data_IF_695956466541
#
_entry.id   IF_695956466541
#
_cell.length_a   1.000
_cell.length_b   1.000
_cell.length_c   1.000
_cell.angle_alpha   90.00
_cell.angle_beta   90.00
_cell.angle_gamma   90.00
#
_symmetry.space_group_name_H-M   'P 1'
#
loop_
_entity.id
_entity.type
_entity.pdbx_description
1 polymer ?
#
# COMPACT_ATOMS: atom_id res chain seq x y z
N UNK A 1 -10.72 13.01 18.43
CA UNK A 1 -11.27 11.89 18.34
C UNK A 1 -10.50 11.23 16.65
N UNK A 2 -9.48 10.02 16.80
CA UNK A 2 -9.17 10.00 15.63
C UNK A 2 -10.18 9.11 14.65
N UNK A 3 -10.21 9.37 13.60
CA UNK A 3 -10.69 9.29 12.24
C UNK A 3 -10.02 7.62 11.34
N UNK A 4 -10.93 6.83 11.77
CA UNK A 4 -9.80 5.27 10.55
C UNK A 4 -10.60 5.58 9.01
N UNK A 5 -10.00 5.13 7.79
CA UNK A 5 -9.47 4.74 7.03
C UNK A 5 -9.54 3.34 6.82
N UNK A 6 -10.24 2.27 6.43
CA UNK A 6 -9.52 0.92 6.90
C UNK A 6 -9.77 0.19 5.10
N UNK A 7 -8.76 0.47 4.87
CA UNK A 7 -8.35 -0.38 3.12
C UNK A 7 -8.19 -2.22 3.15
N UNK A 8 -9.03 -2.88 2.49
CA UNK A 8 -9.19 -3.79 2.36
C UNK A 8 -9.17 -4.14 0.84
N UNK A 9 -8.75 -5.51 -0.07
CA UNK A 9 -9.06 -5.74 -0.88
C UNK A 9 -9.31 -7.42 -1.26
N UNK A 10 -9.70 -7.13 -2.44
CA UNK A 10 -10.83 -8.93 -2.68
C UNK A 10 -10.22 -8.86 -4.44
N UNK A 11 -10.65 -9.87 -4.80
CA UNK A 11 -10.58 -10.66 -5.82
C UNK A 11 -9.45 -11.54 -6.05
N UNK A 12 -8.24 -10.28 -5.79
CA UNK A 12 -6.18 -10.95 -6.06
C UNK A 12 -5.66 -9.85 -5.16
N UNK A 13 -4.80 -10.42 -5.27
CA UNK A 13 -3.61 -9.42 -4.14
C UNK A 13 -3.00 -8.79 -5.47
N UNK A 14 -2.10 -8.10 -5.08
CA UNK A 14 -1.01 -7.03 -5.69
C UNK A 14 -2.39 -5.94 -6.87
N UNK A 15 -3.25 -5.47 -6.56
CA UNK A 15 -4.03 -4.76 -7.00
C UNK A 15 -3.69 -2.97 -7.07
N UNK A 16 -2.52 -2.94 -5.91
CA UNK A 16 -2.31 -1.42 -5.35
C UNK A 16 -3.28 -0.76 -4.13
N UNK A 17 -3.37 -1.47 -3.09
CA UNK A 17 -3.96 -1.11 -2.29
C UNK A 17 -2.67 0.27 -1.58
N UNK A 18 -1.47 -0.47 -1.43
CA UNK A 18 -0.49 0.17 -0.81
C UNK A 18 -0.31 1.96 -1.73
N UNK A 19 -0.34 1.53 -2.56
CA UNK A 19 -0.43 3.48 -3.30
C UNK A 19 -1.91 3.95 -3.62
N UNK A 20 -2.95 3.30 -3.40
CA UNK A 20 -4.29 3.79 -2.95
C UNK A 20 -4.10 4.62 -1.67
N UNK A 21 -4.01 3.27 -0.50
CA UNK A 21 -3.77 4.21 0.87
C UNK A 21 -3.07 5.39 0.57
N UNK A 22 -2.04 5.47 0.45
CA UNK A 22 -0.78 6.66 0.13
C UNK A 22 -1.43 8.09 -0.56
N UNK A 23 -1.92 7.36 -1.58
CA UNK A 23 -2.49 8.49 -2.90
C UNK A 23 -3.71 8.90 -1.80
N UNK A 24 -4.49 8.48 -1.54
CA UNK A 24 -5.59 9.15 -0.32
C UNK A 24 -4.81 9.98 1.19
N UNK A 25 -3.70 9.12 1.68
CA UNK A 25 -3.46 9.51 2.33
C UNK A 25 -2.51 11.28 1.79
N UNK A 26 -2.24 11.38 0.98
CA UNK A 26 -1.55 12.77 0.32
C UNK A 26 -2.81 13.57 0.33
N UNK A 27 -3.71 13.29 -0.61
CA UNK A 27 -5.02 13.95 -1.23
C UNK A 27 -5.83 14.99 0.55
N UNK A 28 -5.65 14.18 1.43
CA UNK A 28 -6.00 14.77 3.14
C UNK A 28 -4.96 15.45 3.49
N UNK A 29 -3.32 15.19 3.10
CA UNK A 29 -2.64 16.22 3.84
C UNK A 29 -2.69 17.40 3.14
N UNK A 30 -3.20 17.50 1.61
CA UNK A 30 -3.43 18.27 0.96
C UNK A 30 -4.51 19.64 1.46
N UNK A 31 -5.54 18.76 2.01
CA UNK A 31 -6.82 19.55 2.58
C UNK A 31 -6.58 19.97 4.46
N UNK A 32 -5.05 19.58 4.62
CA UNK A 32 -4.75 20.16 6.00
C UNK A 32 -4.84 19.06 7.14
N UNK A 33 -4.99 17.56 6.69
CA UNK A 33 -5.66 17.03 7.85
C UNK A 33 -4.52 16.18 7.80
N UNK A 34 -4.15 16.05 9.28
CA UNK A 34 -3.21 15.28 9.69
C UNK A 34 -3.30 13.55 9.71
N UNK A 35 -2.39 13.30 8.37
CA UNK A 35 -2.57 11.66 8.21
C UNK A 35 -1.19 10.52 9.20
N UNK A 36 -1.64 9.26 9.68
CA UNK A 36 -0.78 8.46 9.50
C UNK A 36 -1.13 7.36 8.75
N UNK A 37 -0.36 6.30 8.57
CA UNK A 37 -0.57 5.18 7.77
C UNK A 37 -0.23 3.74 8.97
N UNK A 38 -0.80 2.85 8.81
CA UNK A 38 -0.50 1.25 9.15
C UNK A 38 -0.98 0.52 7.56
N UNK A 39 0.27 -0.56 7.87
CA UNK A 39 0.33 -1.54 7.57
C UNK A 39 -0.05 -3.30 8.49
N UNK A 40 -1.25 -3.74 8.15
CA UNK A 40 -1.49 -5.10 8.45
C UNK A 40 -0.99 -6.32 7.99
N UNK A 41 -0.03 -6.95 8.01
CA UNK A 41 0.76 -7.73 7.27
C UNK A 41 0.57 -9.22 8.15
N UNK A 42 -0.12 -10.24 7.71
CA UNK A 42 -0.99 -11.74 7.67
C UNK A 42 -0.04 -12.66 7.36
N UNK A 43 1.58 -12.28 7.51
CA UNK A 43 2.34 -13.43 7.52
C UNK A 43 2.79 -13.34 8.63
N UNK A 44 4.01 -14.37 9.10
CA UNK A 44 3.73 -15.46 10.52
C UNK A 44 4.86 -14.76 11.01
N UNK A 45 5.95 -14.54 10.01
CA UNK A 45 6.69 -13.73 10.38
C UNK A 45 7.11 -12.54 11.38
N UNK A 46 8.24 -12.38 12.05
CA UNK A 46 7.88 -11.36 13.07
C UNK A 46 8.21 -10.22 12.81
N UNK A 47 9.42 -10.58 11.56
CA UNK A 47 9.74 -9.30 10.70
C UNK A 47 9.95 -9.23 9.53
N UNK A 48 10.20 -8.39 8.22
CA UNK A 48 10.23 -9.42 7.11
C UNK A 48 11.87 -9.59 6.84
N UNK A 49 13.22 -9.27 8.15
CA UNK A 49 14.51 -9.29 8.16
C UNK A 49 14.71 -10.71 7.42
N UNK A 50 13.68 -12.18 7.84
CA UNK A 50 14.06 -13.39 7.51
C UNK A 50 13.54 -13.50 6.08
N UNK A 51 12.94 -12.87 5.31
CA UNK A 51 11.97 -12.89 4.60
C UNK A 51 13.32 -12.80 3.10
N UNK A 52 12.63 -13.44 1.93
CA UNK A 52 13.86 -13.31 0.84
C UNK A 52 13.75 -11.93 -0.05
N UNK A 53 14.18 -10.91 -0.44
CA UNK A 53 14.02 -10.05 -1.21
C UNK A 53 13.44 -9.89 -3.07
N UNK A 54 13.40 -11.63 -3.46
CA UNK A 54 13.10 -11.97 -4.43
C UNK A 54 11.41 -12.10 -4.02
N UNK A 55 11.33 -12.74 -2.67
CA UNK A 55 9.83 -13.21 -2.93
C UNK A 55 8.46 -11.81 -2.20
N UNK A 56 9.04 -11.26 -1.43
CA UNK A 56 8.67 -10.02 -0.98
C UNK A 56 8.95 -8.70 -1.24
N UNK A 57 9.44 -8.20 -2.33
CA UNK A 57 10.58 -7.08 -2.19
C UNK A 57 11.11 -6.64 -1.10
N UNK A 58 11.76 -5.46 -1.01
CA UNK A 58 12.79 -4.74 -0.34
C UNK A 58 12.42 -4.72 0.58
N UNK A 59 13.30 -4.66 1.98
CA UNK A 59 12.87 -4.67 3.55
C UNK A 59 13.62 -3.08 3.67
N UNK A 60 12.11 -2.29 3.81
CA UNK A 60 11.85 -0.99 4.39
C UNK A 60 12.26 -0.80 5.79
N UNK A 61 13.51 0.09 5.91
CA UNK A 61 14.13 0.13 7.53
C UNK A 61 13.67 2.22 7.82
N UNK A 62 12.63 1.79 8.83
CA UNK A 62 12.49 3.11 9.32
C UNK A 62 13.61 3.92 10.32
N UNK A 63 13.18 4.85 10.42
CA UNK A 63 13.79 6.33 11.40
C UNK A 63 14.44 5.69 12.93
N UNK A 64 13.45 4.90 13.16
CA UNK A 64 13.67 4.06 14.77
C UNK A 64 14.37 2.63 14.41
N UNK A 65 14.62 2.08 13.43
CA UNK A 65 16.02 1.29 13.05
C UNK A 65 14.53 -0.01 12.77
N UNK A 66 13.50 -0.08 12.66
CA UNK A 66 12.34 -1.32 12.12
C UNK A 66 12.37 -1.25 11.15
N UNK A 67 12.99 -3.17 10.56
CA UNK A 67 12.70 -3.56 9.55
C UNK A 67 10.99 -4.28 9.23
N UNK A 68 10.54 -3.23 7.99
CA UNK A 68 9.03 -3.09 7.83
C UNK A 68 8.89 -3.79 6.46
N UNK A 69 7.80 -4.19 5.59
CA UNK A 69 7.66 -4.19 4.42
C UNK A 69 7.27 -2.75 4.12
N UNK A 70 7.56 -2.83 2.79
CA UNK A 70 8.22 -2.11 1.56
C UNK A 70 6.83 -0.66 1.26
N UNK A 71 5.77 -1.35 1.56
CA UNK A 71 4.71 -0.01 1.38
C UNK A 71 4.92 0.99 2.60
N UNK A 72 5.28 0.78 3.40
CA UNK A 72 5.73 1.70 4.55
C UNK A 72 6.56 3.40 4.22
N UNK A 73 7.30 2.67 3.12
CA UNK A 73 8.19 3.60 1.99
C UNK A 73 7.55 3.98 1.08
N UNK A 74 6.52 3.46 0.46
CA UNK A 74 5.28 4.11 -0.36
C UNK A 74 4.70 5.16 0.76
N UNK A 75 4.16 5.21 1.97
CA UNK A 75 3.68 6.19 2.79
C UNK A 75 4.30 7.45 3.00
N UNK A 76 5.40 7.24 3.23
CA UNK A 76 6.82 8.32 3.38
C UNK A 76 6.95 9.05 2.08
N UNK A 77 7.33 8.06 0.88
CA UNK A 77 6.90 9.20 -0.25
C UNK A 77 6.18 9.75 -0.60
N UNK A 78 4.68 9.68 -0.16
CA UNK A 78 3.59 9.98 -1.08
C UNK A 78 2.76 10.99 0.51
N UNK A 79 3.20 10.96 1.89
CA UNK A 79 2.78 12.16 2.47
C UNK A 79 3.87 12.38 4.11
N UNK A 80 4.03 13.22 4.35
CA UNK A 80 4.35 13.86 5.28
C UNK A 80 4.76 13.14 6.69
N UNK A 81 3.87 12.03 6.93
CA UNK A 81 3.84 11.02 8.10
C UNK A 81 5.03 10.20 7.67
N UNK A 82 5.70 10.31 9.35
CA UNK A 82 7.09 9.16 9.11
C UNK A 82 6.40 7.83 10.06
N UNK A 83 6.66 6.80 9.42
CA UNK A 83 6.40 5.33 9.98
C UNK A 83 7.58 4.79 10.89
N UNK A 84 7.05 4.77 12.24
CA UNK A 84 8.01 3.99 12.94
C UNK A 84 7.68 2.36 13.35
N UNK A 85 8.37 2.09 14.12
CA UNK A 85 8.24 0.40 14.24
C UNK A 85 6.38 0.02 14.22
N UNK A 86 5.94 0.99 15.05
CA UNK A 86 3.98 0.98 15.81
C UNK A 86 3.67 1.13 14.33
N UNK A 87 3.98 1.66 12.73
CA UNK A 87 3.38 1.71 11.84
C UNK A 87 3.43 -0.12 10.89
N UNK A 88 3.81 -0.87 11.59
CA UNK A 88 3.53 -2.26 10.99
C UNK A 88 3.56 -3.34 11.28
N UNK A 89 2.29 -3.81 11.26
CA UNK A 89 2.59 -5.10 12.29
C UNK A 89 1.87 -6.24 11.85
N UNK A 90 2.86 -7.41 12.34
CA UNK A 90 2.78 -9.04 11.17
C UNK A 90 1.76 -9.91 12.08
N UNK A 91 1.10 -10.81 11.86
CA UNK A 91 0.61 -12.04 12.75
C UNK A 91 1.43 -12.53 13.56
N UNK A 92 2.39 -12.46 13.08
CA UNK A 92 3.53 -13.11 13.62
C UNK A 92 3.93 -12.07 15.64
N UNK A 93 3.92 -11.22 14.88
CA UNK A 93 4.11 -10.33 16.04
C UNK A 93 3.12 -10.29 17.19
N UNK A 94 2.16 -10.30 16.28
CA UNK A 94 0.35 -10.17 17.29
C UNK A 94 0.31 -11.46 18.56
N UNK A 95 0.68 -12.28 17.46
CA UNK A 95 0.60 -13.73 18.17
C UNK A 95 1.62 -13.91 19.24
N UNK A 96 3.02 -13.70 18.58
CA UNK A 96 4.18 -13.87 20.05
C UNK A 96 3.72 -12.85 21.48
N UNK A 97 2.96 -11.65 21.41
CA UNK A 97 2.45 -10.77 22.00
C UNK A 97 1.81 -11.47 22.98
N UNK A 98 0.62 -11.89 22.24
CA UNK A 98 -0.57 -12.96 23.12
C UNK A 98 -0.06 -13.77 23.66
N UNK A 99 0.87 -14.73 23.31
CA UNK A 99 1.52 -15.94 24.01
C UNK A 99 2.18 -15.62 24.90
N UNK A 100 3.05 -14.62 25.30
CA UNK A 100 4.29 -14.35 25.69
C UNK A 100 3.23 -13.74 27.27
N UNK A 101 2.25 -13.13 26.98
CA UNK A 101 1.45 -12.28 27.83
C UNK A 101 0.75 -13.79 28.49
N UNK A 102 0.58 -14.51 27.63
CA UNK A 102 -0.32 -15.95 28.49
C UNK A 102 1.08 -16.79 29.55
N UNK A 103 2.25 -16.53 28.86
CA UNK A 103 3.21 -17.49 29.64
C UNK A 103 3.53 -16.90 31.06
N UNK A 104 3.59 -14.89 31.27
CA UNK A 104 3.32 -14.29 32.30
C UNK A 104 2.23 -14.74 33.38
N UNK A 105 0.98 -15.28 33.01
CA UNK A 105 0.06 -15.15 33.67
C UNK A 105 -0.80 -14.00 33.63
N UNK A 106 -1.23 -12.96 32.69
CA UNK A 106 -1.30 -11.95 32.50
C UNK A 106 -2.82 -11.77 32.52
N UNK A 107 -2.91 -13.59 31.73
CA UNK A 107 -4.77 -13.53 31.83
C UNK A 107 -5.36 -14.41 32.48
N UNK A 108 -4.73 -14.51 34.13
CA UNK A 108 -5.07 -14.77 35.32
C UNK A 108 -5.77 -16.22 35.58
N UNK A 109 -4.70 -17.32 34.73
CA UNK A 109 -5.33 -18.49 34.25
C UNK A 109 -6.88 -18.84 32.91
N UNK A 110 -7.00 -17.78 32.88
CA UNK A 110 -8.07 -17.80 31.77
C UNK A 110 -8.00 -18.22 30.65
N UNK A 111 -8.53 -19.75 29.28
CA UNK A 111 -8.61 -19.43 28.15
C UNK A 111 -8.22 -18.71 27.23
N UNK A 112 -7.52 -18.28 26.56
CA UNK A 112 -7.00 -17.23 25.39
C UNK A 112 -7.51 -17.78 24.02
N UNK A 113 -7.79 -16.88 23.87
CA UNK A 113 -8.63 -17.22 22.04
C UNK A 113 -8.08 -16.12 21.15
N UNK A 114 -8.69 -16.36 19.55
CA UNK A 114 -8.57 -15.82 18.83
C UNK A 114 -9.58 -14.30 18.85
N UNK A 115 -10.73 -14.56 19.41
CA UNK A 115 -11.56 -13.38 20.01
C UNK A 115 -11.89 -13.53 21.75
N UNK A 116 -11.60 -12.65 22.59
CA UNK A 116 -11.55 -11.42 22.10
C UNK A 116 -9.65 -11.42 21.93
N UNK A 117 -8.82 -12.01 22.79
CA UNK A 117 -7.37 -11.76 22.86
C UNK A 117 -6.60 -11.39 21.72
N UNK A 118 -6.51 -12.33 20.88
CA UNK A 118 -5.67 -11.58 19.34
C UNK A 118 -6.56 -10.42 18.85
N UNK A 119 -7.92 -10.28 18.81
CA UNK A 119 -8.46 -8.96 17.98
C UNK A 119 -8.18 -7.98 19.00
N UNK A 120 -7.81 -7.75 20.42
CA UNK A 120 -7.56 -7.09 21.17
C UNK A 120 -6.42 -6.56 21.03
N UNK A 121 -5.54 -7.35 20.77
CA UNK A 121 -3.95 -7.14 20.52
C UNK A 121 -3.83 -6.21 19.12
N UNK A 122 -4.71 -6.66 18.34
CA UNK A 122 -4.94 -5.86 16.82
C UNK A 122 -5.35 -4.82 17.20
N UNK A 123 -6.39 -4.53 17.79
CA UNK A 123 -7.08 -3.25 17.71
C UNK A 123 -5.77 -2.27 18.74
N UNK A 124 -5.64 -2.77 19.36
CA UNK A 124 -4.41 -1.83 20.92
C UNK A 124 -3.53 -1.44 19.73
N UNK A 125 -2.65 -2.39 19.16
CA UNK A 125 -1.67 -2.04 17.45
C UNK A 125 -2.57 -0.87 16.93
N UNK A 126 -3.88 -1.24 16.47
CA UNK A 126 -4.11 0.00 15.42
C UNK A 126 -3.97 1.12 15.84
N UNK A 127 -4.87 1.24 17.48
CA UNK A 127 -4.87 2.88 18.02
C UNK A 127 -3.15 3.46 18.16
N UNK A 128 -2.08 2.89 18.56
CA UNK A 128 -1.22 2.79 18.80
C UNK A 128 -0.21 3.92 17.82
N UNK A 129 -1.03 2.88 16.93
CA UNK A 129 0.22 3.45 15.73
C UNK A 129 -0.88 4.74 15.07
N UNK A 130 -1.97 4.74 15.43
CA UNK A 130 -2.88 5.82 15.14
C UNK A 130 -2.73 7.25 16.36
N UNK A 131 -1.48 6.84 17.30
CA UNK A 131 -1.31 8.09 17.96
C UNK A 131 -0.66 9.41 17.63
N UNK A 132 -1.24 10.40 17.62
CA UNK A 132 -1.03 11.64 17.24
C UNK A 132 -1.28 12.23 16.28
N UNK A 133 -2.11 11.12 15.15
CA UNK A 133 -2.82 12.13 13.52
C UNK A 133 -4.24 12.44 14.15
N UNK A 134 -4.84 12.78 13.13
CA UNK A 134 -6.18 13.20 13.42
C UNK A 134 -7.20 11.99 12.38
N UNK A 135 -6.00 11.59 11.13
CA UNK A 135 -7.41 10.35 10.32
C UNK A 135 -5.81 9.17 10.22
N UNK A 136 -6.32 8.08 10.57
CA UNK A 136 -5.34 6.92 10.44
C UNK A 136 -5.69 5.85 9.22
N UNK A 137 -4.80 5.65 8.37
CA UNK A 137 -5.12 5.03 7.09
C UNK A 137 -4.72 3.35 7.00
N UNK A 138 -5.37 2.52 7.65
CA UNK A 138 -5.11 1.14 8.04
C UNK A 138 -5.25 0.19 6.61
N UNK A 139 -3.82 -0.25 5.97
CA UNK A 139 -4.20 -1.33 5.02
C UNK A 139 -3.90 -2.83 6.07
N UNK A 140 -5.17 -3.56 5.56
CA UNK A 140 -5.37 -4.52 6.10
C UNK A 140 -4.61 -5.38 4.81
N UNK A 141 -3.22 -6.20 4.76
CA UNK A 141 -2.59 -6.81 4.13
C UNK A 141 -3.40 -8.33 3.57
N UNK A 142 -3.00 -9.44 2.74
CA UNK A 142 -3.78 -10.42 1.91
C UNK A 142 -5.11 -9.41 1.67
N UNK A 143 -5.99 -10.58 0.74
CA UNK A 143 -7.24 -10.66 0.23
C UNK A 143 -8.56 -11.50 1.18
N UNK A 144 -9.83 -10.39 1.10
CA UNK A 144 -11.31 -11.15 1.40
C UNK A 144 -11.49 -12.41 0.92
N UNK A 145 -11.39 -13.11 2.16
CA UNK A 145 -11.92 -14.26 1.62
C UNK A 145 -10.80 -15.61 2.36
N UNK A 146 -9.43 -14.87 2.73
CA UNK A 146 -8.28 -15.78 2.87
C UNK A 146 -8.36 -15.70 4.03
N UNK A 147 -8.11 -16.97 5.01
CA UNK A 147 -7.76 -17.40 6.31
C UNK A 147 -6.99 -17.08 7.20
N UNK A 148 -6.10 -16.21 6.22
CA UNK A 148 -4.90 -14.99 7.33
C UNK A 148 -5.30 -13.85 7.55
N UNK A 149 -6.36 -13.38 6.59
CA UNK A 149 -6.79 -12.21 7.16
C UNK A 149 -7.94 -11.81 8.55
N UNK A 150 -8.40 -13.12 8.49
CA UNK A 150 -9.80 -13.10 9.38
C UNK A 150 -9.64 -12.57 10.81
N UNK A 151 -8.67 -12.53 11.26
CA UNK A 151 -8.47 -12.08 12.87
C UNK A 151 -8.30 -10.14 12.46
N UNK A 152 -7.60 -9.46 11.37
CA UNK A 152 -7.39 -8.43 11.02
C UNK A 152 -8.86 -7.93 10.07
N UNK A 153 -9.57 -8.71 10.18
CA UNK A 153 -11.13 -8.35 9.35
C UNK A 153 -11.97 -8.09 11.01
N UNK A 154 -12.02 -8.91 11.36
CA UNK A 154 -12.69 -9.16 12.66
C UNK A 154 -12.28 -7.92 13.95
N UNK A 155 -11.00 -7.67 13.61
CA UNK A 155 -10.67 -6.52 14.92
C UNK A 155 -10.95 -4.56 14.20
N UNK A 156 -11.11 -4.59 12.58
CA UNK A 156 -11.35 -3.71 12.30
C UNK A 156 -13.03 -3.45 12.34
N UNK A 157 -13.91 -4.38 12.62
CA UNK A 157 -15.12 -4.80 12.53
C UNK A 157 -15.46 -4.58 14.09
N UNK A 158 -15.04 -4.69 14.49
CA UNK A 158 -15.52 -4.25 16.04
C UNK A 158 -14.59 -3.07 16.78
N UNK A 159 -13.43 -2.54 15.86
CA UNK A 159 -13.46 -1.00 16.01
C UNK A 159 -14.14 -0.34 15.37
N UNK A 160 -14.85 -0.31 14.37
CA UNK A 160 -16.03 0.30 13.77
C UNK A 160 -17.25 0.62 14.53
N UNK A 161 -17.31 -0.34 15.76
CA UNK A 161 -18.64 -0.37 16.78
C UNK A 161 -18.16 0.42 17.84
N UNK A 162 -17.11 -0.05 18.09
CA UNK A 162 -15.72 0.58 19.63
C UNK A 162 -15.70 2.28 19.51
N UNK A 163 -15.62 2.31 18.10
CA UNK A 163 -15.10 3.70 17.48
C UNK A 163 -16.29 4.58 17.08
N UNK A 164 -17.22 3.80 16.97
CA UNK A 164 -18.49 4.93 16.27
C UNK A 164 -18.46 4.49 14.63
N UNK A 165 -19.65 4.59 14.12
CA UNK A 165 -19.77 4.78 12.39
C UNK A 165 -19.52 5.89 12.08
N UNK A 166 -19.30 6.80 12.59
CA UNK A 166 -18.88 8.11 11.95
C UNK A 166 -16.92 8.22 12.12
N UNK A 167 -16.65 7.50 12.28
CA UNK A 167 -15.18 7.51 12.99
C UNK A 167 -14.61 5.94 12.34
N UNK A 168 -15.30 5.41 11.06
CA UNK A 168 -14.59 4.27 10.64
C UNK A 168 -15.15 4.51 9.53
N UNK A 169 -14.13 4.39 7.98
CA UNK A 169 -14.93 4.27 6.53
C UNK A 169 -14.21 3.27 6.09
N UNK A 170 -14.93 2.62 5.46
CA UNK A 170 -14.12 1.14 4.96
C UNK A 170 -14.16 1.26 2.95
N UNK A 171 -12.59 1.62 2.83
CA UNK A 171 -12.33 1.52 1.15
C UNK A 171 -11.90 -0.21 1.00
N UNK A 172 -12.76 -0.25 -0.18
CA UNK A 172 -12.81 -1.90 -0.57
C UNK A 172 -12.27 -1.83 -1.91
N UNK A 173 -10.97 -2.36 -2.37
CA UNK A 173 -10.18 -2.75 -3.58
C UNK A 173 -10.36 -3.67 -4.29
N UNK A 174 -11.05 -3.73 -5.47
CA UNK A 174 -11.73 -5.00 -6.13
C UNK A 174 -11.29 -4.93 -7.56
N UNK A 175 -11.08 -6.02 -8.29
CA UNK A 175 -10.63 -5.72 -10.10
C UNK A 175 -11.90 -6.07 -10.66
N UNK A 176 -11.88 -5.32 -11.86
CA UNK A 176 -12.86 -5.40 -12.93
C UNK A 176 -12.04 -6.09 -14.17
N UNK A 177 -12.38 -7.25 -14.44
CA UNK A 177 -11.56 -7.57 -15.67
C UNK A 177 -12.32 -7.57 -16.75
N UNK A 178 -11.25 -7.00 -18.21
CA UNK A 178 -11.54 -7.21 -19.44
C UNK A 178 -11.77 -8.79 -19.77
N UNK A 179 -12.96 -9.82 -20.37
CA UNK A 179 -12.75 -10.56 -21.34
C UNK A 179 -12.71 -10.39 -22.70
N UNK A 180 -11.43 -10.64 -23.12
CA UNK A 180 -11.26 -10.31 -24.71
C UNK A 180 -11.94 -11.19 -25.42
N UNK A 181 -12.25 -12.06 -25.01
CA UNK A 181 -13.06 -13.14 -26.40
C UNK A 181 -15.02 -12.97 -25.67
N UNK A 182 -14.90 -12.30 -24.84
CA UNK A 182 -15.98 -11.34 -24.62
C UNK A 182 -16.59 -9.72 -25.31
N UNK A 183 -15.38 -9.34 -25.51
CA UNK A 183 -15.43 -8.02 -25.43
C UNK A 183 -16.14 -6.96 -24.63
N UNK A 184 -15.89 -7.82 -23.17
CA UNK A 184 -16.60 -6.61 -22.30
C UNK A 184 -16.16 -6.98 -20.61
N UNK A 185 -16.21 -5.86 -19.77
CA UNK A 185 -15.73 -5.86 -18.49
C UNK A 185 -16.85 -6.48 -17.97
N UNK A 186 -16.10 -7.32 -16.58
CA UNK A 186 -16.67 -8.02 -15.85
C UNK A 186 -17.08 -7.13 -14.22
N UNK A 187 -18.79 -7.12 -13.87
CA UNK A 187 -18.37 -6.85 -12.41
C UNK A 187 -18.94 -7.94 -11.27
N UNK A 188 -18.93 -8.84 -12.15
CA UNK A 188 -19.34 -10.15 -11.44
C UNK A 188 -18.16 -10.73 -9.85
N UNK A 189 -16.90 -10.31 -10.41
CA UNK A 189 -15.97 -10.38 -9.33
C UNK A 189 -15.78 -9.55 -7.86
N UNK A 190 -16.07 -8.20 -8.38
CA UNK A 190 -16.30 -6.97 -7.44
C UNK A 190 -17.82 -7.35 -6.78
N UNK A 191 -18.87 -7.76 -7.03
CA UNK A 191 -19.93 -7.96 -6.46
C UNK A 191 -19.73 -9.01 -5.44
N UNK A 192 -19.07 -10.35 -5.72
CA UNK A 192 -18.50 -11.62 -4.61
C UNK A 192 -17.43 -11.30 -3.95
N UNK A 193 -16.90 -10.32 -4.18
CA UNK A 193 -15.14 -9.92 -3.42
C UNK A 193 -16.35 -9.11 -1.94
N UNK A 194 -17.24 -8.12 -2.57
CA UNK A 194 -18.30 -7.45 -2.02
C UNK A 194 -19.14 -8.60 -0.32
N UNK A 195 -19.64 -9.43 -0.99
CA UNK A 195 -20.52 -10.21 -0.24
C UNK A 195 -19.31 -11.01 0.36
N UNK A 196 -18.69 -11.54 0.49
CA UNK A 196 -17.37 -12.45 0.84
C UNK A 196 -17.30 -11.06 2.49
N UNK A 197 -16.82 -9.78 1.84
CA UNK A 197 -16.79 -8.80 2.74
C UNK A 197 -17.85 -8.51 3.99
N UNK A 198 -19.07 -8.49 3.59
CA UNK A 198 -20.53 -8.42 4.32
C UNK A 198 -20.70 -9.60 4.80
N UNK A 199 -20.40 -10.39 4.21
CA UNK A 199 -20.13 -12.07 5.01
C UNK A 199 -19.55 -12.19 6.50
N UNK A 200 -18.36 -11.62 6.81
CA UNK A 200 -17.98 -11.10 7.94
C UNK A 200 -18.47 -9.89 8.64
N UNK A 201 -19.48 -9.06 8.45
CA UNK A 201 -20.07 -8.11 8.73
C UNK A 201 -19.26 -6.45 8.36
N UNK A 202 -18.55 -6.24 7.22
CA UNK A 202 -18.37 -5.51 7.08
C UNK A 202 -18.76 -4.50 5.58
N UNK A 203 -19.34 -3.31 5.56
CA UNK A 203 -20.37 -2.86 4.51
C UNK A 203 -19.21 -1.94 3.77
N UNK A 204 -19.03 -2.07 3.07
CA UNK A 204 -17.55 -1.02 2.09
C UNK A 204 -18.60 0.28 2.08
N UNK A 205 -17.51 1.44 2.49
CA UNK A 205 -18.21 2.82 2.22
C UNK A 205 -18.07 3.08 0.76
N UNK A 206 -16.92 2.67 -0.06
CA UNK A 206 -15.93 2.99 -1.08
C UNK A 206 -15.80 1.63 -1.58
N UNK A 207 -16.19 1.65 -3.39
CA UNK A 207 -14.86 0.74 -3.97
C UNK A 207 -14.35 1.22 -4.68
N UNK A 208 -13.07 1.20 -4.40
CA UNK A 208 -11.75 0.93 -5.41
C UNK A 208 -11.95 -0.08 -7.14
N UNK A 209 -12.39 0.38 -7.79
CA UNK A 209 -12.35 -0.79 -9.23
C UNK A 209 -11.23 -0.93 -9.51
N UNK A 210 -9.79 -1.49 -9.78
CA UNK A 210 -8.83 -1.00 -10.60
C UNK A 210 -9.25 -2.00 -11.84
N UNK A 211 -8.70 -1.70 -12.89
CA UNK A 211 -9.16 -1.53 -14.09
C UNK A 211 -8.14 -1.01 -15.17
N UNK A 212 -7.78 -1.80 -16.57
CA UNK A 212 -6.95 -1.37 -17.53
C UNK A 212 -7.85 -0.44 -18.57
N UNK A 213 -9.18 -0.01 -18.38
CA UNK A 213 -10.02 0.82 -19.39
C UNK A 213 -10.82 1.78 -18.45
N UNK A 214 -11.93 2.43 -19.36
CA UNK A 214 -12.69 2.94 -18.73
C UNK A 214 -14.33 2.30 -18.11
N UNK A 215 -14.62 2.22 -17.00
CA UNK A 215 -15.97 1.24 -16.75
C UNK A 215 -16.71 1.96 -16.88
N UNK A 216 -17.98 1.66 -17.87
CA UNK A 216 -19.09 2.26 -18.92
C UNK A 216 -20.23 2.40 -17.23
N UNK A 217 -20.85 3.21 -17.13
CA UNK A 217 -21.67 4.14 -16.29
C UNK A 217 -22.62 3.30 -15.85
N UNK A 218 -23.07 2.17 -17.02
CA UNK A 218 -24.26 1.40 -16.51
C UNK A 218 -23.19 0.48 -15.54
N UNK A 219 -22.69 -0.02 -16.02
CA UNK A 219 -21.39 -0.98 -14.61
C UNK A 219 -20.88 -0.47 -13.30
N UNK A 220 -21.10 0.51 -13.44
CA UNK A 220 -21.11 1.77 -12.39
C UNK A 220 -22.32 1.37 -11.62
N UNK A 221 -23.27 2.25 -11.99
CA UNK A 221 -24.70 1.96 -11.65
C UNK A 221 -25.41 0.38 -11.23
N UNK A 222 -24.57 -0.36 -11.93
CA UNK A 222 -25.17 -2.12 -11.48
C UNK A 222 -23.87 -2.94 -10.38
N UNK A 223 -22.52 -1.86 -10.23
CA UNK A 223 -21.67 -2.09 -9.31
C UNK A 223 -22.41 -1.80 -8.00
N UNK A 224 -22.74 -0.30 -8.28
CA UNK A 224 -23.24 0.01 -6.90
C UNK A 224 -24.68 -0.52 -6.15
N UNK A 225 -25.87 -0.68 -7.04
CA UNK A 225 -26.81 -1.39 -6.95
C UNK A 225 -26.68 -2.57 -6.01
N UNK A 226 -25.75 -3.72 -6.72
CA UNK A 226 -25.53 -4.89 -6.41
C UNK A 226 -24.28 -5.16 -4.85
N UNK A 227 -23.48 -3.86 -4.85
CA UNK A 227 -22.68 -3.96 -3.62
C UNK A 227 -23.17 -3.48 -2.64
N UNK A 228 -24.60 -2.52 -2.76
CA UNK A 228 -25.22 -1.42 -1.84
C UNK A 228 -24.72 -0.72 -1.17
N UNK A 229 -23.46 0.27 -2.58
CA UNK A 229 -22.73 1.83 -2.41
C UNK A 229 -23.54 2.82 -2.70
N UNK A 230 -23.28 4.14 -2.42
CA UNK A 230 -23.37 5.16 -3.58
C UNK A 230 -22.96 5.13 -5.02
N UNK A 231 -23.80 5.24 -5.33
CA UNK A 231 -22.84 5.62 -7.17
C UNK A 231 -21.68 6.21 -7.12
N UNK A 232 -21.85 7.37 -6.59
CA UNK A 232 -20.44 7.90 -6.47
C UNK A 232 -19.14 7.31 -5.82
N UNK A 233 -19.99 6.54 -4.72
CA UNK A 233 -18.50 5.86 -4.51
C UNK A 233 -17.87 4.55 -4.91
N UNK A 234 -18.72 4.53 -5.80
CA UNK A 234 -17.67 3.51 -7.32
C UNK A 234 -16.65 4.29 -7.86
N UNK A 235 -15.79 4.50 -7.05
CA UNK A 235 -14.10 4.81 -7.54
C UNK A 235 -13.70 4.19 -8.81
N UNK A 236 -13.22 4.55 -9.88
CA UNK A 236 -12.43 4.32 -11.08
C UNK A 236 -11.01 4.22 -11.03
N UNK A 237 -10.29 3.02 -10.49
CA UNK A 237 -8.75 3.23 -10.24
C UNK A 237 -8.05 2.23 -11.42
N UNK A 238 -8.07 2.99 -12.69
CA UNK A 238 -7.42 2.66 -14.12
C UNK A 238 -5.80 3.03 -14.07
N UNK A 239 -5.52 1.40 -14.42
CA UNK A 239 -3.95 1.69 -14.48
C UNK A 239 -3.42 3.03 -14.98
N UNK A 240 -2.13 3.55 -14.18
CA UNK A 240 -1.60 4.83 -14.98
C UNK A 240 -0.11 4.49 -15.36
N UNK A 241 0.43 5.00 -16.17
CA UNK A 241 1.88 4.81 -16.44
C UNK A 241 2.48 5.53 -15.52
N UNK A 242 2.28 5.85 -14.14
CA UNK A 242 3.51 6.61 -13.34
C UNK A 242 2.37 6.90 -11.70
N UNK A 243 2.87 6.21 -10.98
CA UNK A 243 1.85 6.38 -9.87
C UNK A 243 1.69 7.60 -9.03
N UNK A 244 2.67 8.52 -9.45
CA UNK A 244 2.57 10.20 -9.42
C UNK A 244 1.15 10.79 -9.83
N UNK A 245 0.51 10.01 -10.54
CA UNK A 245 -0.73 10.64 -11.30
C UNK A 245 -2.25 10.35 -10.47
N UNK A 246 -2.05 8.95 -9.53
CA UNK A 246 -2.93 8.04 -9.01
C UNK A 246 -3.82 9.47 -8.18
N UNK A 247 -2.95 10.35 -7.58
CA UNK A 247 -3.61 10.93 -6.10
C UNK A 247 -4.21 12.21 -7.23
N UNK A 248 -4.15 12.69 -8.38
CA UNK A 248 -5.18 13.53 -9.25
C UNK A 248 -6.51 12.79 -9.48
N UNK A 249 -5.75 11.37 -10.17
CA UNK A 249 -7.27 10.47 -10.63
C UNK A 249 -7.92 10.14 -9.83
N UNK A 250 -7.87 10.22 -8.30
CA UNK A 250 -8.80 9.60 -7.57
C UNK A 250 -9.43 11.13 -7.13
N UNK A 251 -8.80 12.05 -6.52
CA UNK A 251 -9.20 13.23 -6.67
C UNK A 251 -10.64 13.73 -7.28
N UNK A 252 -9.83 13.56 -8.52
CA UNK A 252 -11.32 14.10 -9.72
C UNK A 252 -11.94 13.11 -9.84
N UNK A 253 -12.57 12.06 -9.19
CA UNK A 253 -13.11 11.09 -8.61
C UNK A 253 -14.19 11.78 -7.41
N UNK A 254 -14.05 12.83 -6.50
CA UNK A 254 -14.16 13.34 -5.05
C UNK A 254 -14.29 11.85 -4.08
N UNK A 255 -12.88 11.09 -4.44
CA UNK A 255 -12.85 10.18 -2.99
C UNK A 255 -12.49 10.64 -2.08
N UNK A 256 -11.41 11.77 -2.00
CA UNK A 256 -11.59 12.36 -0.56
C UNK A 256 -12.72 13.23 -0.08
N UNK A 257 -13.49 13.33 -0.87
CA UNK A 257 -14.87 14.21 -0.75
C UNK A 257 -15.85 13.19 0.33
N UNK A 258 -15.75 11.78 -0.57
CA UNK A 258 -16.91 11.03 0.40
C UNK A 258 -16.25 10.31 1.68
N UNK A 259 -14.86 9.99 1.71
CA UNK A 259 -14.32 10.00 2.68
C UNK A 259 -14.66 11.04 4.05
N UNK A 260 -14.29 12.52 3.70
CA UNK A 260 -14.26 13.89 4.55
C UNK A 260 -16.16 13.38 5.27
N UNK A 261 -17.00 13.55 4.32
CA UNK A 261 -18.44 13.46 4.78
C UNK A 261 -18.61 12.19 5.18
N UNK A 262 -18.45 11.12 4.95
CA UNK A 262 -18.43 9.91 5.79
C UNK A 262 -18.14 9.79 6.87
N UNK A 263 -17.04 10.80 7.30
CA UNK A 263 -15.66 10.49 8.51
C UNK A 263 -16.50 12.20 9.62
N UNK A 264 -17.72 12.95 8.73
CA UNK A 264 -18.34 13.93 9.24
C UNK A 264 -16.76 15.31 9.21
N UNK A 265 -15.80 15.62 8.98
CA UNK A 265 -14.62 16.09 8.65
C UNK A 265 -14.85 17.22 7.75
N UNK A 266 -14.76 18.25 8.30
CA UNK A 266 -14.66 19.52 7.45
C UNK A 266 -13.33 20.48 7.51
N UNK A 267 -12.91 19.85 5.98
CA UNK A 267 -11.37 20.30 6.17
C UNK A 267 -11.84 21.46 5.00
N UNK A 268 -10.39 22.12 4.35
CA UNK A 268 -10.52 23.16 3.24
C UNK A 268 -10.29 21.56 1.89
N UNK A 269 -10.69 22.71 0.57
CA UNK A 269 -10.38 21.86 -1.14
C UNK A 269 -8.66 21.63 -0.98
N UNK A 270 -9.00 20.32 -1.61
CA UNK A 270 -7.42 19.76 -2.01
C UNK A 270 -6.59 20.57 -2.64
N UNK A 271 -5.15 20.69 -2.83
CA UNK A 271 -4.59 21.45 -3.24
C UNK A 271 -3.53 20.37 -3.86
N UNK A 272 -3.12 19.79 -4.68
CA UNK A 272 -3.12 18.88 -5.60
C UNK A 272 -1.85 19.58 -6.80
N UNK A 273 -0.81 20.84 -6.43
CA UNK A 273 -0.35 21.61 -7.52
C UNK A 273 1.05 20.90 -7.32
N UNK A 274 1.40 20.45 -5.93
CA UNK A 274 2.36 19.19 -5.82
C UNK A 274 2.50 18.59 -7.15
N UNK A 275 1.97 17.79 -6.83
CA UNK A 275 1.56 16.50 -7.94
C UNK A 275 1.51 16.66 -9.25
N UNK A 276 1.07 17.78 -8.91
CA UNK A 276 0.92 18.25 -10.96
C UNK A 276 2.16 18.55 -11.81
N UNK A 277 2.48 19.27 -10.62
CA UNK A 277 4.14 19.73 -10.90
C UNK A 277 5.13 18.63 -11.16
N UNK A 278 5.02 17.54 -10.36
CA UNK A 278 5.68 16.29 -10.26
C UNK A 278 5.41 15.59 -11.73
N UNK A 279 4.09 15.22 -12.15
CA UNK A 279 3.86 15.02 -13.42
C UNK A 279 4.25 15.51 -14.19
N UNK A 280 4.42 17.05 -14.50
CA UNK A 280 4.59 17.42 -15.68
C UNK A 280 6.46 17.68 -15.68
N UNK A 281 7.09 17.65 -14.52
CA UNK A 281 8.58 17.06 -14.83
C UNK A 281 8.62 16.03 -15.25
N UNK A 282 7.65 14.85 -14.89
CA UNK A 282 8.34 13.59 -15.43
C UNK A 282 7.61 13.74 -16.91
N UNK A 283 6.55 14.07 -17.66
CA UNK A 283 6.23 13.75 -18.89
C UNK A 283 6.86 14.86 -19.76
N UNK A 284 7.34 15.59 -19.80
CA UNK A 284 8.16 16.78 -20.19
C UNK A 284 10.22 16.72 -19.56
N UNK A 285 10.81 15.86 -19.51
CA UNK A 285 12.48 16.09 -19.41
C UNK A 285 12.81 16.52 -20.16
N UNK A 286 14.02 17.65 -19.69
CA UNK A 286 14.59 18.35 -20.46
C UNK A 286 16.31 17.62 -20.95
N UNK A 287 16.64 16.50 -20.53
CA UNK A 287 17.09 15.47 -20.65
C UNK A 287 17.22 14.07 -20.49
N UNK A 288 17.75 13.45 -20.70
CA UNK A 288 17.88 11.73 -20.66
C UNK A 288 19.39 11.37 -20.24
N UNK A 289 19.46 10.31 -18.86
CA UNK A 289 20.14 9.96 -18.30
C UNK A 289 20.48 8.36 -18.43
N UNK A 290 21.37 7.61 -19.17
CA UNK A 290 21.76 6.09 -18.72
C UNK A 290 22.60 5.90 -17.54
N UNK A 291 21.73 5.41 -16.51
CA UNK A 291 21.90 5.01 -15.44
C UNK A 291 22.03 3.28 -15.52
N UNK A 292 23.61 2.85 -15.33
CA UNK A 292 23.79 1.42 -15.04
C UNK A 292 23.48 1.24 -13.04
N UNK A 293 22.26 -0.06 -13.03
CA UNK A 293 21.97 -0.43 -11.82
C UNK A 293 22.65 -1.77 -11.86
N UNK A 294 23.45 -2.10 -10.53
CA UNK A 294 24.61 -3.22 -10.62
C UNK A 294 24.37 -3.85 -9.53
N UNK A 295 23.07 -4.54 -9.46
CA UNK A 295 21.92 -5.40 -8.54
C UNK A 295 22.58 -6.63 -8.59
N UNK A 296 22.08 -7.37 -7.35
CA UNK A 296 22.05 -8.50 -6.97
C UNK A 296 20.64 -9.58 -7.78
N UNK A 297 20.02 -8.39 -7.08
CA UNK A 297 18.40 -9.02 -7.36
C UNK A 297 18.15 -8.67 -8.83
N UNK A 298 17.98 -8.38 -9.96
CA UNK A 298 17.69 -7.75 -11.23
C UNK A 298 16.14 -7.94 -11.47
N UNK A 299 15.87 -9.27 -11.26
CA UNK A 299 14.84 -9.51 -11.96
C UNK A 299 13.79 -9.66 -11.16
N UNK A 300 13.76 -8.84 -9.99
CA UNK A 300 12.65 -8.63 -9.25
C UNK A 300 12.49 -6.34 -8.79
N UNK A 301 12.26 -5.69 -9.90
CA UNK A 301 12.19 -4.52 -9.62
C UNK A 301 12.18 -4.02 -8.20
N UNK A 302 10.99 -5.13 -7.79
CA UNK A 302 10.52 -4.32 -5.97
C UNK A 302 11.44 -4.59 -5.27
N UNK A 303 12.57 -5.56 -5.31
CA UNK A 303 13.77 -5.70 -4.31
C UNK A 303 15.00 -4.55 -4.30
N UNK A 304 14.33 -3.32 -4.99
CA UNK A 304 15.11 -2.00 -5.21
C UNK A 304 14.38 -1.49 -5.08
N UNK A 305 13.40 -1.06 -4.67
CA UNK A 305 12.21 0.20 -5.05
C UNK A 305 12.22 1.02 -4.27
N UNK A 306 12.92 1.43 -3.26
CA UNK A 306 13.19 2.75 -2.76
C UNK A 306 14.84 3.71 -3.55
N UNK A 307 15.51 3.00 -3.94
CA UNK A 307 16.56 3.28 -4.96
C UNK A 307 16.28 3.58 -6.13
N UNK A 308 15.61 2.88 -7.10
CA UNK A 308 14.48 3.37 -7.92
C UNK A 308 13.97 4.58 -7.78
N UNK A 309 13.27 4.34 -7.02
CA UNK A 309 12.21 5.72 -6.72
C UNK A 309 13.29 7.22 -6.06
N UNK A 310 14.32 6.87 -5.42
CA UNK A 310 15.04 7.98 -4.92
C UNK A 310 15.87 8.82 -6.17
N UNK A 311 15.77 8.12 -7.44
CA UNK A 311 16.79 8.28 -8.96
C UNK A 311 15.56 8.90 -9.38
N UNK A 312 14.24 8.69 -9.70
CA UNK A 312 13.42 9.33 -10.17
C UNK A 312 12.87 10.46 -9.65
N UNK A 313 12.89 10.55 -8.14
CA UNK A 313 12.64 11.76 -7.54
C UNK A 313 13.87 12.96 -8.09
N UNK A 314 14.87 12.31 -8.17
CA UNK A 314 16.39 13.03 -8.71
C UNK A 314 16.14 13.90 -9.98
N UNK A 315 15.78 12.89 -10.75
CA UNK A 315 15.08 13.27 -12.38
C UNK A 315 14.22 14.17 -11.99
N UNK A 316 13.09 13.89 -11.28
CA UNK A 316 12.14 14.93 -10.99
C UNK A 316 12.47 16.76 -10.83
N UNK A 317 13.48 16.78 -10.09
CA UNK A 317 13.90 17.83 -9.84
C UNK A 317 15.10 18.71 -10.63
N UNK A 318 15.77 17.53 -10.92
CA UNK A 318 16.55 18.07 -11.97
C UNK A 318 15.81 18.06 -13.62
N UNK A 319 14.71 17.77 -13.94
CA UNK A 319 13.78 18.07 -15.10
C UNK A 319 14.70 16.68 -16.09
N UNK A 320 14.98 15.64 -15.33
CA UNK A 320 16.03 14.50 -16.38
C UNK A 320 14.93 13.40 -15.85
N UNK A 321 14.89 12.74 -17.00
CA UNK A 321 14.27 11.22 -17.40
C UNK A 321 15.72 10.46 -17.65
N UNK A 322 15.53 9.37 -16.11
CA UNK A 322 16.27 8.40 -15.84
C UNK A 322 15.88 7.18 -16.39
N UNK A 323 16.90 6.62 -17.47
CA UNK A 323 16.81 5.46 -17.67
C UNK A 323 17.72 4.29 -17.12
N UNK A 324 16.76 3.79 -16.46
CA UNK A 324 17.65 2.80 -15.30
C UNK A 324 17.74 1.51 -16.37
N UNK A 325 19.04 1.19 -16.29
CA UNK A 325 19.72 -0.68 -17.28
C UNK A 325 19.81 -1.42 -16.19
N UNK A 326 19.32 -2.11 -15.67
CA UNK A 326 19.59 -3.29 -14.49
C UNK A 326 20.36 -4.34 -15.06
N UNK A 327 21.78 -4.60 -14.38
CA UNK A 327 22.40 -5.74 -15.18
C UNK A 327 23.04 -6.00 -13.61
N UNK A 328 22.72 -7.75 -14.22
CA UNK A 328 23.46 -8.21 -13.03
C UNK A 328 24.97 -8.28 -12.13
N UNK A 329 25.31 -8.57 -11.15
CA UNK A 329 26.60 -8.13 -10.42
C UNK A 329 26.88 -9.42 -10.98
N UNK A 330 26.61 -10.73 -11.45
CA UNK A 330 26.96 -12.00 -11.80
C UNK A 330 27.62 -11.79 -12.85
N UNK A 331 26.89 -11.13 -13.71
CA UNK A 331 27.49 -11.18 -15.22
C UNK A 331 28.40 -10.23 -15.19
N UNK A 332 28.68 -9.34 -14.81
CA UNK A 332 30.39 -8.79 -14.43
C UNK A 332 30.82 -9.66 -13.95
N UNK A 333 30.74 -10.12 -12.79
CA UNK A 333 31.82 -11.39 -11.98
C UNK A 333 32.50 -12.32 -13.41
N UNK A 334 31.59 -12.67 -14.23
CA UNK A 334 31.87 -13.65 -15.47
C UNK A 334 32.35 -13.09 -16.55
N UNK A 335 32.03 -12.34 -17.31
CA UNK A 335 32.02 -11.55 -18.52
C UNK A 335 32.58 -9.94 -18.47
N UNK A 336 32.69 -9.86 -17.66
CA UNK A 336 33.50 -8.41 -16.89
C UNK A 336 32.64 -7.37 -17.36
N UNK A 337 33.21 -6.32 -17.39
CA UNK A 337 32.32 -4.54 -17.45
C UNK A 337 31.99 -3.88 -18.59
N UNK A 338 31.74 -4.96 -19.61
CA UNK A 338 31.74 -4.25 -20.83
C UNK A 338 30.36 -3.55 -21.32
N UNK A 339 29.33 -4.56 -20.32
CA UNK A 339 27.75 -3.86 -20.30
C UNK A 339 27.93 -2.74 -19.82
N UNK A 340 28.75 -2.13 -19.14
CA UNK A 340 28.98 -0.94 -18.29
C UNK A 340 29.55 0.58 -19.65
N UNK A 341 29.42 -0.09 -20.70
CA UNK A 341 30.35 0.75 -21.49
C UNK A 341 28.88 1.98 -22.15
N UNK A 342 29.11 3.28 -22.41
CA UNK A 342 28.35 4.33 -22.53
C UNK A 342 27.13 4.69 -21.71
N UNK A 343 27.03 3.58 -20.11
CA UNK A 343 26.34 4.60 -19.28
C UNK A 343 26.76 6.15 -18.77
N UNK A 344 26.26 6.60 -18.37
CA UNK A 344 26.04 8.23 -17.80
C UNK A 344 26.52 7.95 -16.27
N UNK A 345 26.45 7.28 -15.97
CA UNK A 345 26.88 7.30 -14.34
C UNK A 345 26.23 5.49 -14.10
N UNK A 346 26.58 5.11 -12.97
CA UNK A 346 26.63 3.41 -11.79
C UNK A 346 26.24 3.71 -11.10
N UNK A 347 25.24 2.32 -10.35
CA UNK A 347 24.32 3.02 -8.83
C UNK A 347 24.90 1.86 -8.97
N UNK A 348 25.88 1.03 -7.44
CA UNK A 348 26.01 -0.56 -6.93
C UNK A 348 25.44 -0.26 -5.56
N UNK A 349 23.73 -1.00 -6.01
CA UNK A 349 23.00 -0.80 -4.33
C UNK A 349 23.82 -1.50 -3.48
N UNK A 350 23.19 -2.40 -2.03
CA UNK A 350 23.30 -3.07 -1.22
C UNK A 350 22.96 -4.36 -1.61
N UNK A 351 23.41 -5.14 -1.48
CA UNK A 351 22.93 -6.52 -1.75
C UNK A 351 23.47 -7.87 -0.51
N UNK A 352 22.44 -8.03 0.26
CA UNK A 352 22.41 -9.31 1.31
C UNK A 352 23.19 -10.60 1.03
N UNK A 353 24.08 -10.81 1.60
CA UNK A 353 25.00 -12.25 1.09
C UNK A 353 26.09 -12.06 0.44
N UNK A 354 26.95 -13.28 0.31
CA UNK A 354 28.56 -13.16 -0.47
C UNK A 354 28.19 -13.33 -2.17
N UNK A 355 27.36 -13.94 -2.58
CA UNK A 355 26.81 -13.72 -4.21
C UNK A 355 26.68 -12.76 -4.64
N UNK A 356 27.80 -12.38 -5.85
CA UNK A 356 28.05 -11.83 -6.98
C UNK A 356 28.71 -9.92 -6.43
N UNK A 357 29.62 -10.72 -5.52
CA UNK A 357 30.20 -9.53 -4.41
C UNK A 357 31.33 -8.85 -5.43
N UNK A 358 32.32 -9.81 -6.06
CA UNK A 358 32.73 -9.76 -7.32
C UNK A 358 32.95 -8.91 -7.97
N UNK A 359 31.96 -8.78 -9.25
CA UNK A 359 31.22 -8.04 -9.78
C UNK A 359 30.92 -6.98 -9.47
N UNK A 360 30.25 -5.91 -8.21
CA UNK A 360 30.26 -5.57 -7.62
C UNK A 360 31.72 -4.46 -7.54
N UNK A 361 32.28 -5.61 -7.30
CA UNK A 361 33.54 -4.45 -6.73
C UNK A 361 34.76 -4.02 -8.05
N UNK A 362 34.88 -5.41 -9.36
CA UNK A 362 35.06 -4.92 -10.29
C UNK A 362 34.33 -3.54 -11.10
#
# INVERSE_FOLDING_TARGET
>A
MIKYVFVTGGVVSSLGKGIAAASLGAILESRGIRVTHLKLDPYINVDPGTMSPFQHGEVFVTEDGAETDLDLGHYERFTNARMERRNNFTTGQIYDSVIRKERRGEYLGKTVQVIPHITDEIKAHIRRGAEGADLAIVEVGGTVGDIESLPFLEAIRQMALQEGRTNACYMHLTLVPYIATAGELKTKPTQHSVKELREIGIQPDILLCRTDRPIPEDDKRKMALFCNVQREAVIEARDADSIYKIPAMLHDQMLDEIVCHKLGILARAADLGVWKNIVHALENPERVLDVAFVGKYVDLTESYKSLTEALVHAGIATRSKVRIRYIDSEEIERNGCQALQGMDAILVPGGFGRRGTEGKIA
#
